data_IF_191330115548
#
_entry.id   IF_191330115548
#
_cell.length_a   1.000
_cell.length_b   1.000
_cell.length_c   1.000
_cell.angle_alpha   90.00
_cell.angle_beta   90.00
_cell.angle_gamma   90.00
#
_symmetry.space_group_name_H-M   'P 1'
#
loop_
_entity.id
_entity.type
_entity.pdbx_description
1 polymer ?
#
# COMPACT_ATOMS: atom_id res chain seq x y z
N UNK A 1 -4.54 1.93 -17.61
CA UNK A 1 -4.40 2.10 -15.87
C UNK A 1 -3.51 1.21 -15.04
N UNK A 2 -2.70 1.90 -14.48
CA UNK A 2 -1.61 1.08 -13.67
C UNK A 2 -2.15 0.94 -12.38
N UNK A 3 -2.18 -0.34 -11.80
CA UNK A 3 -2.37 -0.40 -10.40
C UNK A 3 -0.87 -0.48 -9.47
N UNK A 4 -0.59 -0.18 -8.66
CA UNK A 4 0.63 -0.63 -7.84
C UNK A 4 -0.03 -1.22 -6.67
N UNK A 5 0.53 -2.70 -5.96
CA UNK A 5 0.01 -2.83 -4.72
C UNK A 5 0.74 -3.00 -3.71
N UNK A 6 0.46 -2.73 -2.42
CA UNK A 6 1.10 -2.07 -1.25
C UNK A 6 0.94 -3.45 -0.26
N UNK A 7 2.02 -4.33 0.21
CA UNK A 7 1.77 -4.73 1.23
C UNK A 7 2.01 -4.10 2.83
N UNK A 8 1.52 -4.35 3.43
CA UNK A 8 1.74 -3.76 4.66
C UNK A 8 1.26 -4.60 5.84
N UNK A 9 1.66 -5.79 6.06
CA UNK A 9 1.76 -6.92 6.64
C UNK A 9 1.54 -6.57 8.33
N UNK A 10 2.32 -5.57 8.57
CA UNK A 10 1.67 -5.06 10.08
C UNK A 10 0.68 -3.66 10.43
N UNK A 11 0.94 -3.16 8.95
CA UNK A 11 -0.38 -1.66 9.05
C UNK A 11 -1.59 -2.08 9.77
N UNK A 12 -1.97 -3.15 10.04
CA UNK A 12 -3.64 -3.49 10.75
C UNK A 12 -3.75 -3.54 11.58
N UNK A 13 -2.10 -3.86 12.70
CA UNK A 13 -2.07 -3.27 14.30
C UNK A 13 -2.79 -2.11 14.58
N UNK A 14 -2.97 -1.13 13.44
CA UNK A 14 -2.50 0.26 13.39
C UNK A 14 -3.71 0.86 12.83
N UNK A 15 -5.61 1.04 12.93
CA UNK A 15 -6.53 1.12 12.44
C UNK A 15 -6.03 2.79 11.76
N UNK A 16 -5.27 3.90 12.26
CA UNK A 16 -5.46 5.22 11.81
C UNK A 16 -4.36 5.35 10.64
N UNK A 17 -3.50 4.12 10.40
CA UNK A 17 -2.60 3.80 8.73
C UNK A 17 -3.74 3.60 7.65
N UNK A 18 -4.76 2.89 8.34
CA UNK A 18 -6.09 2.02 7.12
C UNK A 18 -6.82 3.66 6.52
N UNK A 19 -7.35 4.16 7.72
CA UNK A 19 -7.88 5.57 7.81
C UNK A 19 -7.49 6.59 6.95
N UNK A 20 -5.87 6.80 7.51
CA UNK A 20 -5.05 7.81 6.32
C UNK A 20 -4.90 7.46 5.04
N UNK A 21 -5.03 5.99 4.91
CA UNK A 21 -4.69 5.47 3.24
C UNK A 21 -6.04 5.71 2.79
N UNK A 22 -7.45 5.43 3.42
CA UNK A 22 -8.70 5.80 2.68
C UNK A 22 -8.90 7.05 2.24
N UNK A 23 -8.08 8.29 3.42
CA UNK A 23 -9.36 9.40 2.55
C UNK A 23 -8.46 9.88 2.02
N UNK A 24 -6.79 9.50 1.43
CA UNK A 24 -6.05 10.17 1.17
C UNK A 24 -5.51 9.57 -0.66
N UNK A 25 -5.72 8.49 -0.33
CA UNK A 25 -5.71 7.75 -1.86
C UNK A 25 -6.73 6.68 -2.27
N UNK A 26 -7.90 6.69 -1.77
CA UNK A 26 -9.51 6.00 -2.10
C UNK A 26 -9.02 4.41 -2.52
N UNK A 27 -7.80 3.69 -1.27
CA UNK A 27 -7.27 2.33 -2.40
C UNK A 27 -8.58 1.49 -2.47
N UNK A 28 -8.53 0.50 -3.24
CA UNK A 28 -8.89 -0.49 -3.29
C UNK A 28 -8.20 -2.03 -2.35
N UNK A 29 -8.94 -1.84 -1.12
CA UNK A 29 -8.48 -2.98 -0.48
C UNK A 29 -8.64 -4.20 -1.19
N UNK A 30 -7.57 -5.71 -1.54
CA UNK A 30 -7.84 -6.61 -1.94
C UNK A 30 -7.45 -7.73 -0.57
N UNK A 31 -7.08 -7.72 0.31
CA UNK A 31 -6.91 -8.35 1.25
C UNK A 31 -6.52 -7.45 2.53
N UNK A 32 -6.91 -8.30 3.74
CA UNK A 32 -6.48 -7.73 5.25
C UNK A 32 -5.09 -7.41 5.23
N UNK A 33 -4.24 -7.42 4.39
CA UNK A 33 -2.44 -7.11 4.52
C UNK A 33 -2.29 -6.17 3.25
N UNK A 34 -3.20 -5.98 2.17
CA UNK A 34 -3.05 -5.66 0.82
C UNK A 34 -3.69 -4.51 0.06
N UNK A 35 -3.58 -3.05 -0.17
CA UNK A 35 -4.44 -2.41 -0.51
C UNK A 35 -3.65 -2.11 -2.25
N UNK A 36 -4.50 -1.54 -2.46
CA UNK A 36 -4.40 -0.68 -4.53
C UNK A 36 -4.87 0.30 -4.57
N UNK A 37 -3.83 1.35 -5.25
CA UNK A 37 -4.12 2.59 -5.55
C UNK A 37 -4.23 3.25 -6.89
N UNK A 38 -5.25 3.70 -7.22
CA UNK A 38 -5.14 4.36 -8.61
C UNK A 38 -5.19 5.96 -8.61
N UNK A 39 -3.95 6.51 -8.33
CA UNK A 39 -3.68 7.85 -8.56
C UNK A 39 -2.56 7.98 -9.47
N UNK A 40 -2.76 9.69 -9.27
CA UNK A 40 -1.60 10.22 -10.36
C UNK A 40 -0.64 10.41 -9.70
N UNK A 41 -0.13 10.35 -8.84
CA UNK A 41 1.14 10.04 -7.83
C UNK A 41 1.72 8.82 -8.32
N UNK A 42 3.24 9.20 -8.53
CA UNK A 42 3.87 7.69 -8.43
C UNK A 42 3.90 6.85 -7.50
N UNK A 43 4.49 5.72 -7.64
CA UNK A 43 4.02 4.30 -6.88
C UNK A 43 5.14 5.12 -5.38
N UNK A 44 6.68 5.59 -5.70
CA UNK A 44 7.38 5.98 -4.52
C UNK A 44 6.71 7.53 -3.80
N UNK A 45 5.98 8.13 -4.42
CA UNK A 45 5.37 9.37 -4.11
C UNK A 45 4.28 8.96 -2.84
N UNK A 46 3.61 7.65 -3.00
CA UNK A 46 2.90 7.08 -1.89
C UNK A 46 3.41 6.39 -0.83
N UNK A 47 4.59 5.62 -1.43
CA UNK A 47 4.88 5.13 -0.67
C UNK A 47 5.77 5.50 0.85
N UNK A 48 6.55 6.79 0.16
CA UNK A 48 6.90 7.66 0.99
C UNK A 48 5.58 8.34 1.95
N UNK A 49 4.69 8.19 1.75
CA UNK A 49 3.56 9.25 2.78
C UNK A 49 3.06 7.96 3.39
N UNK A 50 2.86 6.66 2.64
CA UNK A 50 2.53 6.04 3.72
C UNK A 50 3.54 5.27 4.81
N UNK A 51 5.06 5.08 4.96
CA UNK A 51 5.86 5.32 5.16
C UNK A 51 5.81 6.43 6.77
N UNK A 52 5.73 7.79 5.92
CA UNK A 52 5.92 8.52 6.88
C UNK A 52 5.14 8.53 7.82
N UNK A 53 3.52 8.28 7.47
CA UNK A 53 2.60 7.98 8.30
C UNK A 53 3.05 6.14 9.50
N UNK A 54 3.29 5.70 8.62
CA UNK A 54 3.57 4.33 9.62
C UNK A 54 4.92 4.89 10.96
N UNK A 55 5.79 5.40 10.34
CA UNK A 55 6.91 6.18 11.52
C UNK A 55 5.93 6.42 12.29
N UNK A 56 5.06 7.62 12.05
CA UNK A 56 4.16 8.90 12.97
C UNK A 56 3.55 8.03 14.36
N UNK A 57 2.79 6.87 13.60
CA UNK A 57 2.15 6.07 14.46
C UNK A 57 3.01 5.28 15.61
N UNK A 58 3.67 4.48 14.70
CA UNK A 58 4.30 3.18 16.08
C UNK A 58 5.75 3.64 16.24
N UNK A 59 6.71 5.03 15.49
CA UNK A 59 7.93 4.94 15.95
C UNK A 59 8.58 4.33 15.57
N UNK A 60 8.36 3.28 14.57
CA UNK A 60 9.52 2.33 13.84
C UNK A 60 9.37 2.54 12.54
N UNK A 61 10.36 2.49 11.68
CA UNK A 61 10.86 2.34 10.25
C UNK A 61 9.51 1.04 10.04
N UNK A 62 8.21 1.13 9.66
CA UNK A 62 7.42 0.33 9.12
C UNK A 62 7.88 -0.15 7.83
N UNK A 63 7.52 -1.11 7.16
CA UNK A 63 7.78 -1.49 5.93
C UNK A 63 6.29 -1.39 4.96
N UNK A 64 6.82 -0.79 4.23
CA UNK A 64 5.70 -0.94 3.09
C UNK A 64 6.38 -1.28 1.58
N UNK A 65 5.66 -2.53 0.64
CA UNK A 65 6.38 -3.01 -0.30
C UNK A 65 5.44 -2.53 -1.49
N UNK A 66 6.29 -1.84 -2.11
CA UNK A 66 5.33 -1.35 -3.61
C UNK A 66 5.68 -2.59 -4.11
N UNK A 67 4.67 -3.31 -4.62
CA UNK A 67 4.42 -4.06 -6.35
C UNK A 67 3.88 -3.67 -7.31
N UNK A 68 4.78 -3.36 -8.05
CA UNK A 68 4.10 -2.35 -9.51
C UNK A 68 3.80 -3.93 -10.38
N UNK A 69 2.61 -3.80 -11.01
CA UNK A 69 1.86 -5.11 -12.06
C UNK A 69 2.70 -5.72 -12.89
N UNK A 70 4.04 -5.13 -12.96
CA UNK A 70 5.00 -5.61 -14.23
C UNK A 70 5.73 -7.11 -13.27
N UNK A 71 5.90 -6.76 -11.80
CA UNK A 71 6.22 -7.85 -11.11
C UNK A 71 5.38 -9.10 -11.16
N UNK A 72 3.96 -8.44 -11.45
CA UNK A 72 2.86 -9.91 -11.06
C UNK A 72 2.34 -10.37 -11.97
N UNK A 73 3.07 -9.76 -13.21
CA UNK A 73 2.86 -10.72 -14.69
C UNK A 73 3.88 -11.60 -14.59
N UNK A 74 5.18 -11.81 -13.41
CA UNK A 74 6.40 -12.44 -13.84
C UNK A 74 6.81 -13.47 -12.90
N UNK A 75 5.27 -13.77 -11.92
CA UNK A 75 5.42 -15.11 -11.56
C UNK A 75 3.83 -15.83 -11.42
N UNK A 76 2.95 -15.65 -12.14
CA UNK A 76 2.08 -16.26 -12.73
C UNK A 76 0.93 -16.72 -11.84
N UNK A 77 0.93 -15.75 -10.85
CA UNK A 77 0.12 -16.04 -9.65
C UNK A 77 -0.86 -14.90 -9.46
N UNK A 78 -2.04 -14.72 -10.29
CA UNK A 78 -3.42 -14.42 -9.37
C UNK A 78 -4.37 -14.41 -10.47
N UNK A 79 -4.75 -15.23 -10.90
CA UNK A 79 -6.13 -15.81 -11.61
C UNK A 79 -6.94 -15.23 -10.52
N UNK A 80 -7.93 -14.45 -10.18
CA UNK A 80 -9.24 -14.42 -9.73
C UNK A 80 -9.81 -12.78 -10.17
#
# INVERSE_FOLDING_TARGET
>A
MSYTLYDTADMWLYPEIRLFCEMRFRPKFVQDSYFVCSTHLSSSRIAAKVYDKIREVTGQEGQVIVIDNTQVASSGCYQE
#
